data_IF_426109873699
#
_entry.id   IF_426109873699
#
_cell.length_a   1.000
_cell.length_b   1.000
_cell.length_c   1.000
_cell.angle_alpha   90.00
_cell.angle_beta   90.00
_cell.angle_gamma   90.00
#
_symmetry.space_group_name_H-M   'P 1'
#
loop_
_entity.id
_entity.type
_entity.pdbx_description
1 polymer ?
#
# COMPACT_ATOMS: atom_id res chain seq x y z
N UNK A 1 25.86 -0.01 31.75
CA UNK A 1 25.07 0.34 30.99
C UNK A 1 24.45 -1.09 30.85
N UNK A 2 23.19 -0.80 30.91
CA UNK A 2 22.25 -1.99 30.09
C UNK A 2 21.87 -1.48 28.76
N UNK A 3 22.44 -1.73 27.48
CA UNK A 3 21.45 -1.74 26.56
C UNK A 3 20.51 -2.57 26.48
N UNK A 4 19.41 -1.55 27.16
CA UNK A 4 17.99 -2.74 26.85
C UNK A 4 17.45 -1.49 25.51
N UNK A 5 18.08 -2.78 24.32
CA UNK A 5 17.41 -2.51 23.08
C UNK A 5 15.90 -2.90 23.26
N UNK A 6 14.46 -1.99 23.04
CA UNK A 6 13.58 -2.26 23.35
C UNK A 6 12.98 -3.12 21.73
N UNK A 7 12.26 -4.41 22.29
CA UNK A 7 12.37 -5.55 21.41
C UNK A 7 11.83 -4.94 19.86
N UNK A 8 12.35 -5.32 18.63
CA UNK A 8 11.77 -4.57 17.34
C UNK A 8 10.36 -4.85 16.90
N UNK A 9 9.24 -3.80 16.93
CA UNK A 9 8.50 -4.07 16.20
C UNK A 9 8.12 -4.95 15.11
N UNK A 10 7.92 -5.93 15.17
CA UNK A 10 7.97 -7.09 13.71
C UNK A 10 6.79 -5.87 12.85
N UNK A 11 7.19 -5.24 11.87
CA UNK A 11 5.76 -4.75 10.70
C UNK A 11 4.87 -5.51 10.47
N UNK A 12 3.52 -5.05 10.84
CA UNK A 12 2.17 -5.60 10.37
C UNK A 12 1.98 -5.81 8.92
N UNK A 13 1.93 -7.31 8.48
CA UNK A 13 1.89 -7.59 6.98
C UNK A 13 0.67 -7.51 7.00
N UNK A 14 0.31 -6.43 5.94
CA UNK A 14 -0.97 -6.17 5.65
C UNK A 14 -1.57 -6.73 4.02
N UNK A 15 -2.04 -7.83 4.12
CA UNK A 15 -1.91 -8.41 2.44
C UNK A 15 -2.63 -7.54 1.55
N UNK A 16 -3.01 -6.89 1.56
CA UNK A 16 -3.58 -6.09 0.97
C UNK A 16 -2.24 -4.69 0.18
N UNK A 17 -1.71 -4.63 0.81
CA UNK A 17 -0.19 -3.97 0.91
C UNK A 17 0.54 -4.67 0.01
N UNK A 18 0.58 -5.92 0.54
CA UNK A 18 1.95 -6.59 0.04
C UNK A 18 1.11 -6.76 -1.76
N UNK A 19 -0.07 -6.62 -1.63
CA UNK A 19 -0.73 -7.21 -3.08
C UNK A 19 -0.54 -6.06 -4.07
N UNK A 20 -1.04 -4.40 -3.51
CA UNK A 20 -0.40 -3.59 -4.26
C UNK A 20 1.19 -3.78 -5.00
N UNK A 21 2.42 -4.14 -3.72
CA UNK A 21 3.32 -3.94 -4.21
C UNK A 21 3.80 -4.59 -5.32
N UNK A 22 3.19 -5.89 -5.45
CA UNK A 22 3.16 -7.08 -6.27
C UNK A 22 2.72 -6.62 -7.56
N UNK A 23 1.22 -6.21 -7.39
CA UNK A 23 1.17 -5.79 -9.03
C UNK A 23 1.44 -4.09 -9.55
N UNK A 24 2.34 -3.77 -8.44
CA UNK A 24 3.52 -2.07 -9.24
C UNK A 24 4.83 -2.69 -9.25
N UNK A 25 5.36 -3.78 -8.88
CA UNK A 25 6.28 -4.42 -9.59
C UNK A 25 6.20 -5.06 -10.65
N UNK A 26 4.54 -5.93 -10.73
CA UNK A 26 4.46 -6.26 -12.23
C UNK A 26 4.53 -5.15 -13.44
N UNK A 27 4.06 -3.93 -12.68
CA UNK A 27 4.08 -2.89 -13.78
C UNK A 27 4.94 -2.27 -14.37
N UNK A 28 6.14 -2.29 -13.20
CA UNK A 28 7.41 -1.73 -13.63
C UNK A 28 8.29 -2.64 -14.52
N UNK A 29 7.91 -4.24 -14.58
CA UNK A 29 8.49 -5.31 -15.23
C UNK A 29 7.50 -5.27 -16.83
N UNK A 30 6.78 -4.54 -16.65
CA UNK A 30 5.67 -4.74 -18.23
C UNK A 30 4.91 -5.93 -18.26
N UNK A 31 4.57 -6.58 -16.79
CA UNK A 31 3.90 -7.81 -17.04
C UNK A 31 2.48 -6.93 -16.39
N UNK A 32 1.82 -6.43 -15.79
CA UNK A 32 0.68 -5.85 -15.47
C UNK A 32 0.94 -4.18 -16.38
N UNK A 33 -0.54 -4.04 -17.39
CA UNK A 33 -1.06 -3.02 -17.82
C UNK A 33 -0.90 -2.00 -16.29
N UNK A 34 -0.24 -0.75 -17.07
CA UNK A 34 -0.61 0.42 -16.02
C UNK A 34 -1.89 1.06 -16.12
N UNK A 35 -2.71 1.13 -16.87
CA UNK A 35 -4.15 0.99 -16.81
C UNK A 35 -4.73 -0.01 -15.79
N UNK A 36 -4.54 -1.04 -15.80
CA UNK A 36 -5.34 -1.92 -14.57
C UNK A 36 -5.06 -1.84 -13.26
N UNK A 37 -3.95 -1.44 -13.32
CA UNK A 37 -3.25 -1.45 -12.01
C UNK A 37 -3.95 0.10 -11.31
N UNK A 38 -3.85 0.71 -12.35
CA UNK A 38 -4.68 2.53 -12.11
C UNK A 38 -6.12 2.01 -11.66
N UNK A 39 -7.10 1.62 -12.52
CA UNK A 39 -8.13 0.98 -12.24
C UNK A 39 -8.40 0.20 -11.11
N UNK A 40 -7.29 -0.50 -10.26
CA UNK A 40 -7.56 -0.91 -9.20
C UNK A 40 -7.07 -0.27 -7.37
N UNK A 41 -6.07 0.59 -7.79
CA UNK A 41 -5.47 1.12 -7.06
C UNK A 41 -5.31 2.32 -6.75
N UNK A 42 -5.60 3.39 -8.20
CA UNK A 42 -6.10 4.22 -8.57
C UNK A 42 -7.18 5.62 -8.28
N UNK A 43 -6.96 6.35 -7.64
CA UNK A 43 -7.91 7.26 -6.85
C UNK A 43 -8.75 7.93 -7.11
N UNK A 44 -8.93 7.76 -8.19
CA UNK A 44 -9.86 8.10 -9.44
C UNK A 44 -11.34 7.63 -9.12
N UNK A 45 -11.95 8.45 -8.50
CA UNK A 45 -13.36 8.21 -7.54
C UNK A 45 -13.54 7.02 -6.97
N UNK A 46 -13.35 7.03 -5.75
CA UNK A 46 -14.42 7.49 -4.70
C UNK A 46 -15.08 8.92 -4.67
N UNK A 47 -15.84 9.75 -4.71
CA UNK A 47 -17.09 10.31 -4.68
C UNK A 47 -17.36 9.83 -3.36
N UNK A 48 -16.80 10.57 -2.08
CA UNK A 48 -17.25 10.05 -0.77
C UNK A 48 -16.67 9.91 0.60
N UNK A 49 -16.13 10.65 0.82
CA UNK A 49 -15.68 11.33 2.19
C UNK A 49 -14.34 11.84 2.03
N UNK A 50 -15.22 13.57 1.93
CA UNK A 50 -13.64 14.34 2.64
C UNK A 50 -13.91 13.99 3.82
N UNK A 51 -13.68 14.46 4.58
CA UNK A 51 -13.11 13.99 6.26
C UNK A 51 -14.04 15.00 6.88
N UNK A 52 -15.25 14.92 7.63
CA UNK A 52 -15.93 15.45 8.58
C UNK A 52 -14.81 15.46 9.68
N UNK A 53 -14.06 16.27 9.67
CA UNK A 53 -13.72 16.74 10.80
C UNK A 53 -13.89 18.32 11.40
N UNK A 54 -15.09 18.38 12.36
CA UNK A 54 -15.38 19.54 13.22
C UNK A 54 -15.86 18.69 14.04
#
# INVERSE_FOLDING_TARGET
MSDDDPPAVEPVRDDATVELVRDAIGVARGEVPAKRFSAKYGTERESGTAGDEE
#
